data_IF_808280180858
#
_entry.id   IF_808280180858
#
_cell.length_a   1.000
_cell.length_b   1.000
_cell.length_c   1.000
_cell.angle_alpha   90.00
_cell.angle_beta   90.00
_cell.angle_gamma   90.00
#
_symmetry.space_group_name_H-M   'P 1'
#
loop_
_entity.id
_entity.type
_entity.pdbx_description
1 polymer ?
#
# COMPACT_ATOMS: atom_id res chain seq x y z
N UNK A 1 -13.86 69.79 -12.28
CA UNK A 1 -14.59 68.58 -12.24
C UNK A 1 -13.16 67.69 -11.67
N UNK A 2 -12.72 68.12 -10.04
CA UNK A 2 -11.40 67.24 -9.92
C UNK A 2 -11.54 65.62 -9.47
N UNK A 3 -10.78 65.21 -8.98
CA UNK A 3 -10.73 63.43 -9.17
C UNK A 3 -11.07 63.30 -7.45
N UNK A 4 -12.29 62.31 -7.65
CA UNK A 4 -12.90 61.59 -6.16
C UNK A 4 -11.36 61.15 -5.52
N UNK A 5 -10.49 61.09 -4.39
CA UNK A 5 -10.02 60.33 -3.90
C UNK A 5 -10.79 59.19 -3.23
N UNK A 6 -10.48 58.30 -3.41
CA UNK A 6 -11.10 56.95 -2.31
C UNK A 6 -10.06 56.77 -0.97
N UNK A 7 -10.41 56.42 0.22
CA UNK A 7 -9.70 56.33 1.24
C UNK A 7 -8.81 54.94 1.60
N UNK A 8 -7.67 55.17 2.28
CA UNK A 8 -6.99 54.16 2.28
C UNK A 8 -7.42 53.35 3.20
N UNK A 9 -7.82 52.25 2.98
CA UNK A 9 -8.32 51.31 4.53
C UNK A 9 -7.04 50.63 4.74
N UNK A 10 -6.53 51.10 6.18
CA UNK A 10 -5.72 50.83 7.07
C UNK A 10 -6.04 49.09 7.22
N UNK A 11 -5.38 47.92 7.20
CA UNK A 11 -5.75 46.73 7.81
C UNK A 11 -4.74 46.39 8.86
N UNK A 12 -5.57 46.81 9.88
CA UNK A 12 -4.93 46.16 11.13
C UNK A 12 -4.82 44.62 11.81
N UNK A 13 -3.43 44.82 11.12
CA UNK A 13 -2.83 43.69 11.49
C UNK A 13 -2.39 43.03 13.03
N UNK A 14 -3.63 42.55 13.79
CA UNK A 14 -3.72 42.31 14.94
C UNK A 14 -4.55 40.92 14.88
N UNK A 15 -4.46 39.60 14.34
CA UNK A 15 -5.68 38.74 14.85
C UNK A 15 -4.98 37.42 14.78
N UNK A 16 -4.53 37.10 16.48
CA UNK A 16 -3.60 35.82 16.71
C UNK A 16 -4.58 34.41 16.56
N UNK A 17 -5.53 34.39 15.93
CA UNK A 17 -6.16 32.94 15.62
C UNK A 17 -6.16 31.88 14.49
N UNK A 18 -5.21 32.23 13.60
CA UNK A 18 -4.97 31.38 12.66
C UNK A 18 -4.23 29.65 13.35
N UNK A 19 -4.94 28.78 13.60
CA UNK A 19 -4.59 27.61 14.14
C UNK A 19 -3.34 26.80 13.15
N UNK A 20 -2.02 27.28 13.58
CA UNK A 20 -0.58 26.75 12.94
C UNK A 20 -1.06 25.41 13.46
N UNK A 21 -1.65 24.27 12.45
CA UNK A 21 -1.58 22.92 12.56
C UNK A 21 -0.07 22.37 12.49
N UNK A 22 0.30 22.25 13.98
CA UNK A 22 1.32 22.09 14.69
C UNK A 22 1.92 20.74 13.96
N UNK A 23 3.08 20.85 13.16
CA UNK A 23 3.41 19.23 12.85
C UNK A 23 3.63 18.35 14.09
N UNK A 24 3.55 17.00 14.07
CA UNK A 24 3.95 16.26 15.70
C UNK A 24 5.39 16.19 15.91
N UNK A 25 4.95 16.91 16.78
CA UNK A 25 6.59 17.54 17.52
C UNK A 25 6.93 16.41 17.93
N UNK A 26 8.51 16.34 17.47
CA UNK A 26 9.66 14.97 18.18
C UNK A 26 9.07 13.99 19.28
N UNK A 27 8.26 14.95 19.96
CA UNK A 27 8.21 14.27 21.58
C UNK A 27 7.29 12.90 21.16
N UNK A 28 6.52 13.14 20.24
CA UNK A 28 4.96 12.60 19.98
C UNK A 28 5.66 11.08 19.15
N UNK A 29 6.89 11.42 17.94
CA UNK A 29 7.45 10.40 17.25
C UNK A 29 8.38 9.57 18.24
N UNK A 30 8.96 10.43 19.37
CA UNK A 30 9.86 9.60 20.61
C UNK A 30 9.06 8.71 21.40
N UNK A 31 7.83 8.66 21.22
CA UNK A 31 6.48 8.05 22.30
C UNK A 31 6.29 6.88 21.42
N UNK A 32 6.02 7.17 20.40
CA UNK A 32 5.82 6.09 18.80
C UNK A 32 6.75 4.66 18.75
N UNK A 33 8.11 5.07 19.00
CA UNK A 33 9.10 4.44 18.74
C UNK A 33 9.66 3.53 19.83
N UNK A 34 9.32 4.38 21.21
CA UNK A 34 9.05 3.97 22.79
C UNK A 34 8.27 2.86 22.68
N UNK A 35 7.25 2.84 22.11
CA UNK A 35 5.99 2.32 22.60
C UNK A 35 6.49 0.62 21.22
N UNK A 36 6.86 1.21 20.20
CA UNK A 36 7.48 -0.02 19.50
C UNK A 36 8.33 -0.43 19.84
N UNK A 37 9.54 -0.36 20.93
CA UNK A 37 10.23 -1.39 21.47
C UNK A 37 10.09 -1.59 22.51
N UNK A 38 8.82 -0.81 23.31
CA UNK A 38 8.31 -2.41 24.52
C UNK A 38 7.54 -3.02 23.96
N UNK A 39 6.74 -2.97 22.62
CA UNK A 39 6.17 -3.99 22.49
C UNK A 39 6.83 -5.20 21.67
N UNK A 40 7.94 -4.75 21.27
CA UNK A 40 9.10 -6.04 20.46
C UNK A 40 9.43 -6.50 21.56
N UNK A 41 10.17 -5.92 22.73
CA UNK A 41 10.70 -6.75 24.14
C UNK A 41 9.74 -7.99 24.81
N UNK A 42 8.54 -7.16 25.02
CA UNK A 42 7.55 -8.01 25.02
C UNK A 42 7.11 -9.15 24.46
N UNK A 43 7.40 -9.20 23.20
CA UNK A 43 7.37 -10.31 21.75
C UNK A 43 8.64 -10.96 22.62
N UNK A 44 9.77 -10.55 22.18
CA UNK A 44 10.86 -11.45 22.86
C UNK A 44 11.03 -12.53 24.33
N UNK A 45 10.46 -11.68 25.26
CA UNK A 45 10.34 -12.04 26.39
C UNK A 45 9.34 -13.50 26.54
N UNK A 46 8.20 -13.30 25.35
CA UNK A 46 7.26 -14.28 25.15
C UNK A 46 7.57 -15.61 24.48
N UNK A 47 8.43 -15.49 23.66
CA UNK A 47 9.14 -16.18 22.78
C UNK A 47 10.39 -17.37 23.46
N UNK A 48 10.97 -16.59 24.37
CA UNK A 48 12.09 -17.02 25.68
C UNK A 48 11.10 -17.93 26.39
N UNK A 49 10.08 -17.75 27.15
CA UNK A 49 9.25 -18.34 27.86
C UNK A 49 8.50 -19.63 27.35
N UNK A 50 8.04 -19.31 26.16
CA UNK A 50 7.65 -20.26 25.54
C UNK A 50 8.66 -21.89 24.85
N UNK A 51 9.65 -20.83 24.56
CA UNK A 51 11.28 -21.75 24.50
C UNK A 51 11.44 -22.80 25.93
N UNK A 52 11.82 -22.09 26.77
CA UNK A 52 11.77 -22.79 27.94
C UNK A 52 10.86 -23.91 28.32
N UNK A 53 9.29 -23.32 28.51
CA UNK A 53 8.57 -24.70 28.76
C UNK A 53 8.64 -25.55 27.63
N UNK A 54 8.58 -25.15 26.24
CA UNK A 54 9.25 -26.31 25.73
C UNK A 54 10.19 -27.37 25.62
N UNK A 55 11.15 -26.69 26.16
CA UNK A 55 12.44 -27.53 26.33
C UNK A 55 12.30 -28.29 28.01
N UNK A 56 11.21 -27.80 28.50
CA UNK A 56 11.15 -28.43 30.21
C UNK A 56 9.87 -29.90 29.98
N UNK A 57 9.19 -29.59 28.60
CA UNK A 57 8.17 -30.35 28.11
C UNK A 57 9.06 -31.90 27.32
N UNK A 58 10.21 -31.11 27.15
CA UNK A 58 10.97 -32.61 26.09
C UNK A 58 12.07 -32.90 27.21
N UNK A 59 12.23 -32.53 28.71
CA UNK A 59 13.24 -32.62 29.73
C UNK A 59 12.68 -34.25 30.52
N UNK A 60 11.38 -34.33 30.19
CA UNK A 60 10.70 -36.33 30.86
C UNK A 60 11.42 -36.91 30.20
N UNK A 61 12.14 -38.12 30.98
CA UNK A 61 12.54 -39.17 30.50
C UNK A 61 11.09 -40.12 30.59
N UNK A 62 10.61 -40.19 29.04
CA UNK A 62 10.10 -41.44 29.02
C UNK A 62 10.78 -42.55 29.31
N UNK A 63 10.48 -43.47 29.83
CA UNK A 63 10.62 -44.73 30.24
C UNK A 63 9.63 -45.80 29.72
N UNK A 64 10.41 -46.08 28.20
CA UNK A 64 9.51 -46.83 27.48
C UNK A 64 9.65 -48.87 28.07
N UNK A 65 8.49 -49.04 28.52
CA UNK A 65 8.85 -50.25 29.47
C UNK A 65 8.94 -51.30 27.67
N UNK A 66 10.31 -52.31 27.79
CA UNK A 66 10.11 -53.05 26.64
C UNK A 66 9.41 -54.20 26.72
N UNK A 67 8.75 -54.51 25.51
CA UNK A 67 8.22 -55.35 24.78
C UNK A 67 9.02 -56.61 24.44
N UNK A 68 8.70 -57.31 25.58
CA UNK A 68 9.08 -58.94 25.53
C UNK A 68 7.51 -59.50 25.29
N UNK A 69 8.00 -60.85 24.37
CA UNK A 69 7.23 -61.60 24.38
C UNK A 69 5.90 -62.57 25.13
N UNK A 70 4.84 -62.44 24.41
CA UNK A 70 3.85 -63.26 24.90
C UNK A 70 2.90 -63.85 23.89
N UNK A 71 3.02 -64.97 22.84
CA UNK A 71 2.67 -65.94 22.59
C UNK A 71 1.51 -66.63 23.62
N UNK A 72 0.38 -67.05 22.67
CA UNK A 72 -0.53 -67.67 23.59
C UNK A 72 -2.02 -67.71 23.08
N UNK A 73 -1.64 -68.77 22.40
CA UNK A 73 -2.95 -69.79 21.73
C UNK A 73 -4.89 -69.69 21.72
N UNK A 74 -5.20 -70.01 20.57
CA UNK A 74 -7.08 -70.00 20.91
C UNK A 74 -7.24 -70.85 21.62
N UNK A 75 -8.64 -70.51 21.77
CA UNK A 75 -9.09 -71.39 21.98
C UNK A 75 -10.47 -70.62 21.27
N UNK A 76 -11.62 -71.53 20.62
CA UNK A 76 -12.87 -71.74 20.35
C UNK A 76 -13.73 -71.64 21.17
N UNK A 77 -14.63 -71.66 21.45
CA UNK A 77 -16.20 -72.12 22.38
C UNK A 77 -16.99 -70.71 21.46
N UNK A 78 -18.05 -71.64 20.51
CA UNK A 78 -19.43 -71.07 20.79
C UNK A 78 -20.54 -71.50 21.50
N UNK A 79 -21.09 -70.37 22.15
CA UNK A 79 -22.32 -70.57 22.41
C UNK A 79 -23.46 -69.50 22.40
N UNK A 80 -24.51 -70.07 21.35
CA UNK A 80 -25.81 -68.86 21.61
C UNK A 80 -26.45 -68.86 22.70
N UNK A 81 -27.10 -68.09 23.13
CA UNK A 81 -28.13 -68.10 23.53
C UNK A 81 -28.94 -66.82 24.04
N UNK A 82 -30.02 -66.66 23.14
CA UNK A 82 -31.12 -65.73 22.94
C UNK A 82 -31.71 -65.31 24.53
N UNK A 83 -31.94 -64.01 24.57
CA UNK A 83 -33.19 -63.66 25.03
C UNK A 83 -33.27 -62.01 25.77
N UNK A 84 -33.94 -61.18 24.95
CA UNK A 84 -34.79 -60.35 25.28
C UNK A 84 -34.51 -58.95 25.50
N UNK A 85 -35.28 -57.93 24.91
CA UNK A 85 -34.63 -56.70 24.70
C UNK A 85 -35.29 -55.92 26.19
N UNK A 86 -34.12 -54.63 26.49
CA UNK A 86 -34.44 -53.84 27.47
C UNK A 86 -33.96 -52.56 26.87
N UNK A 87 -34.90 -51.66 26.80
CA UNK A 87 -34.55 -50.15 25.82
C UNK A 87 -34.04 -49.49 27.32
N UNK A 88 -33.01 -49.21 27.72
CA UNK A 88 -32.27 -48.20 28.50
C UNK A 88 -31.25 -47.18 27.81
N UNK A 89 -31.35 -46.01 27.74
CA UNK A 89 -30.33 -44.96 26.73
C UNK A 89 -29.17 -45.21 27.48
N UNK A 90 -28.31 -45.63 26.47
CA UNK A 90 -26.81 -46.01 26.48
C UNK A 90 -26.20 -44.11 26.64
N UNK A 91 -26.31 -44.07 28.55
CA UNK A 91 -25.51 -43.03 28.57
C UNK A 91 -23.87 -43.15 27.94
N UNK A 92 -23.55 -42.65 27.16
CA UNK A 92 -22.70 -42.30 25.98
C UNK A 92 -21.41 -41.95 27.32
N UNK A 93 -20.79 -42.42 27.92
CA UNK A 93 -19.78 -42.53 28.54
C UNK A 93 -18.58 -42.26 27.77
N UNK A 94 -18.20 -40.41 28.17
CA UNK A 94 -16.95 -39.82 27.80
C UNK A 94 -15.92 -40.63 27.46
N UNK A 95 -15.24 -41.63 26.66
CA UNK A 95 -13.69 -41.74 27.10
C UNK A 95 -13.28 -41.08 27.22
N UNK A 96 -12.34 -40.39 28.22
CA UNK A 96 -10.89 -39.66 28.15
C UNK A 96 -10.20 -39.64 27.57
N UNK A 97 -10.05 -39.10 26.40
CA UNK A 97 -8.94 -39.08 25.73
C UNK A 97 -7.68 -40.15 26.02
N UNK A 98 -7.11 -40.86 25.87
CA UNK A 98 -5.76 -41.51 25.83
C UNK A 98 -4.91 -40.30 25.80
N UNK A 99 -3.83 -40.35 26.67
CA UNK A 99 -2.70 -39.10 26.52
C UNK A 99 -2.12 -39.18 24.76
N UNK A 100 -2.05 -40.27 24.50
CA UNK A 100 -1.76 -40.22 22.94
C UNK A 100 -2.42 -40.06 22.27
N UNK A 101 -3.41 -39.64 22.12
CA UNK A 101 -4.69 -39.32 21.01
C UNK A 101 -4.74 -37.55 21.78
N UNK A 102 -4.41 -37.26 22.85
CA UNK A 102 -4.39 -35.78 22.70
C UNK A 102 -2.90 -35.13 22.25
N UNK A 103 -1.69 -35.93 22.47
CA UNK A 103 -0.50 -36.11 21.87
C UNK A 103 -0.90 -35.61 20.22
N UNK A 104 -1.48 -36.51 19.84
CA UNK A 104 -1.71 -36.11 18.49
C UNK A 104 -2.51 -35.39 18.34
N UNK A 105 -3.73 -34.69 18.69
CA UNK A 105 -4.45 -33.83 18.45
C UNK A 105 -3.55 -32.50 19.01
N UNK A 106 -2.85 -32.57 19.52
CA UNK A 106 -1.94 -30.91 19.54
C UNK A 106 -1.14 -31.04 18.75
N UNK A 107 0.14 -32.11 18.26
CA UNK A 107 0.67 -31.81 16.90
C UNK A 107 -0.18 -31.25 15.73
N UNK A 108 -1.16 -31.98 15.54
CA UNK A 108 -2.00 -31.51 14.49
C UNK A 108 -2.91 -30.24 14.40
N UNK A 109 -2.83 -29.54 15.33
CA UNK A 109 -3.07 -28.27 16.09
C UNK A 109 -2.49 -27.34 15.59
N UNK A 110 -1.10 -27.84 16.10
CA UNK A 110 0.39 -27.34 15.96
C UNK A 110 0.36 -26.91 14.45
N UNK A 111 0.27 -28.24 13.35
CA UNK A 111 0.82 -28.19 11.86
C UNK A 111 -0.73 -27.13 11.44
N UNK A 112 -1.53 -27.14 11.58
CA UNK A 112 -3.00 -26.26 10.90
C UNK A 112 -2.26 -25.14 11.25
N UNK A 113 -2.16 -24.65 12.28
CA UNK A 113 -2.07 -23.49 12.52
C UNK A 113 -0.94 -22.80 12.07
N UNK A 114 0.01 -23.42 12.24
CA UNK A 114 1.19 -23.17 11.15
C UNK A 114 1.28 -22.97 9.59
N UNK A 115 0.56 -23.49 8.98
CA UNK A 115 0.31 -24.26 7.81
C UNK A 115 -0.71 -22.63 7.59
N UNK A 116 -1.97 -22.11 8.47
CA UNK A 116 -2.84 -21.26 8.27
C UNK A 116 -2.33 -19.68 8.26
N UNK A 117 -1.32 -19.87 9.18
CA UNK A 117 -0.30 -18.45 9.26
C UNK A 117 0.38 -18.05 8.63
N UNK A 118 1.25 -19.33 7.81
CA UNK A 118 1.80 -19.79 6.67
C UNK A 118 1.22 -19.05 5.22
N UNK A 119 -0.28 -19.59 4.94
CA UNK A 119 -0.98 -19.35 3.99
C UNK A 119 -1.52 -17.94 3.72
N UNK A 120 -1.85 -17.82 5.35
CA UNK A 120 -2.35 -15.68 5.41
C UNK A 120 -0.94 -14.85 5.02
N UNK A 121 0.12 -15.38 5.25
CA UNK A 121 0.89 -14.44 4.92
C UNK A 121 1.65 -14.14 3.46
N UNK A 122 1.19 -15.78 2.72
CA UNK A 122 1.41 -15.29 1.48
C UNK A 122 0.45 -14.90 0.78
N UNK A 123 -0.61 -15.10 1.27
CA UNK A 123 -2.00 -14.08 0.56
C UNK A 123 -2.01 -12.91 0.89
N UNK A 124 -1.52 -12.28 2.26
CA UNK A 124 -0.99 -10.93 2.65
C UNK A 124 -0.04 -10.17 1.22
N UNK A 125 1.05 -10.92 1.33
CA UNK A 125 2.16 -10.85 0.35
C UNK A 125 1.56 -10.28 -0.61
N UNK A 126 1.12 -10.83 -1.32
CA UNK A 126 0.31 -11.27 -3.04
C UNK A 126 -0.82 -10.01 -3.03
N UNK A 127 -1.59 -9.92 -2.28
CA UNK A 127 -2.35 -8.43 -2.91
C UNK A 127 -1.87 -7.30 -2.25
N UNK A 128 -0.59 -7.04 -1.30
CA UNK A 128 0.44 -6.02 -1.49
C UNK A 128 1.12 -5.56 -2.67
N UNK A 129 1.93 -7.05 -3.17
CA UNK A 129 2.26 -7.16 -4.35
C UNK A 129 1.93 -6.30 -5.48
N UNK A 130 0.43 -6.88 -5.78
CA UNK A 130 -0.41 -6.24 -6.47
C UNK A 130 -0.58 -4.81 -6.36
N UNK A 131 -1.39 -4.13 -5.53
CA UNK A 131 -0.92 -2.64 -4.94
C UNK A 131 0.18 -2.11 -5.50
N UNK A 132 1.46 -2.64 -5.32
CA UNK A 132 2.52 -1.92 -5.20
C UNK A 132 2.65 -1.88 -7.04
N UNK A 133 2.63 -2.94 -7.18
CA UNK A 133 2.25 -2.84 -9.18
C UNK A 133 1.40 -1.96 -9.62
N UNK A 134 0.31 -2.09 -8.98
CA UNK A 134 -0.65 -0.64 -9.73
C UNK A 134 -0.16 0.28 -9.01
N UNK A 135 0.70 0.66 -8.36
CA UNK A 135 0.48 2.09 -8.25
C UNK A 135 1.66 2.71 -8.47
N UNK A 136 2.55 1.69 -9.06
CA UNK A 136 3.90 1.89 -9.64
C UNK A 136 3.41 2.21 -11.56
N UNK A 137 2.12 1.61 -12.09
CA UNK A 137 1.51 1.85 -13.17
C UNK A 137 1.18 3.41 -13.26
N UNK A 138 0.03 3.67 -12.29
CA UNK A 138 -0.16 5.02 -12.19
C UNK A 138 1.21 5.81 -12.45
N UNK A 139 1.62 5.99 -11.24
CA UNK A 139 2.85 6.64 -11.12
C UNK A 139 3.52 7.19 -11.81
N UNK A 140 3.96 5.83 -13.51
CA UNK A 140 4.60 5.64 -14.33
C UNK A 140 3.96 6.96 -15.27
N UNK A 141 2.71 6.71 -15.65
CA UNK A 141 1.49 7.06 -16.48
C UNK A 141 1.72 8.65 -16.11
N UNK A 142 1.42 9.48 -14.90
CA UNK A 142 1.70 10.58 -14.41
C UNK A 142 2.95 11.22 -14.78
N UNK A 143 3.98 10.18 -14.02
CA UNK A 143 5.07 10.74 -14.69
C UNK A 143 5.48 11.28 -16.18
N UNK A 144 5.12 10.48 -16.98
CA UNK A 144 5.18 10.39 -18.64
C UNK A 144 4.58 11.43 -19.17
N UNK A 145 3.33 11.93 -18.43
CA UNK A 145 2.35 12.93 -18.74
C UNK A 145 3.00 14.17 -18.44
N UNK A 146 3.70 14.58 -17.03
CA UNK A 146 4.01 15.42 -16.83
C UNK A 146 5.07 15.88 -17.62
N UNK A 147 5.74 15.26 -17.89
CA UNK A 147 7.57 15.00 -18.41
C UNK A 147 7.01 15.11 -19.71
N UNK A 148 5.72 14.54 -20.58
CA UNK A 148 5.39 15.30 -22.12
C UNK A 148 5.16 16.78 -22.10
N UNK A 149 4.11 17.55 -20.76
CA UNK A 149 3.57 18.28 -20.39
C UNK A 149 4.76 19.55 -20.50
N UNK A 150 5.65 19.58 -19.74
CA UNK A 150 6.11 20.35 -19.35
C UNK A 150 7.82 20.37 -20.07
N UNK A 151 8.03 19.70 -21.27
CA UNK A 151 9.02 19.49 -22.12
C UNK A 151 8.83 19.56 -23.21
N UNK A 152 8.70 20.75 -23.70
CA UNK A 152 8.13 21.34 -25.32
C UNK A 152 10.08 22.04 -26.15
N UNK A 153 9.90 21.53 -27.31
CA UNK A 153 10.88 22.57 -28.24
C UNK A 153 10.20 23.08 -29.23
N UNK A 154 10.55 24.39 -29.64
CA UNK A 154 10.03 25.12 -30.33
C UNK A 154 10.34 24.57 -31.77
N UNK A 155 10.99 23.70 -32.22
CA UNK A 155 11.13 22.92 -33.29
C UNK A 155 10.51 22.24 -33.50
N UNK A 156 10.00 21.40 -32.60
CA UNK A 156 8.95 20.05 -32.41
C UNK A 156 7.73 20.44 -31.52
N UNK A 157 7.21 21.72 -31.40
CA UNK A 157 5.88 22.17 -30.72
C UNK A 157 4.97 21.31 -30.75
N UNK A 158 4.36 21.16 -32.34
CA UNK A 158 3.27 20.28 -32.44
C UNK A 158 3.54 18.74 -32.37
N UNK A 159 4.44 17.97 -32.64
CA UNK A 159 4.60 16.80 -31.84
C UNK A 159 4.56 16.44 -30.39
N UNK A 160 5.53 17.37 -29.98
CA UNK A 160 5.31 17.39 -28.33
C UNK A 160 3.92 18.14 -28.05
N UNK A 161 3.37 18.67 -27.99
CA UNK A 161 1.82 18.92 -28.00
C UNK A 161 0.79 17.41 -28.61
N UNK A 162 0.68 16.76 -29.22
CA UNK A 162 0.48 15.92 -30.01
C UNK A 162 0.68 14.50 -28.83
N UNK A 163 2.24 14.50 -28.54
CA UNK A 163 2.47 13.53 -27.52
C UNK A 163 1.95 13.69 -26.11
N UNK A 164 1.96 14.80 -25.96
CA UNK A 164 1.01 15.39 -24.66
C UNK A 164 -0.17 15.13 -24.64
N UNK A 165 -0.99 15.32 -25.28
CA UNK A 165 -2.61 15.26 -26.11
C UNK A 165 -2.95 13.90 -25.78
N UNK A 166 -2.20 12.53 -26.51
CA UNK A 166 -2.05 11.40 -26.16
C UNK A 166 -2.45 11.01 -25.04
N UNK A 167 -1.26 11.57 -23.82
CA UNK A 167 -1.56 10.77 -22.15
C UNK A 167 -2.58 11.67 -21.53
N UNK A 168 -3.37 12.06 -22.04
CA UNK A 168 -4.81 13.05 -21.47
C UNK A 168 -5.65 12.15 -22.03
N UNK A 169 -6.77 12.19 -21.13
CA UNK A 169 -8.65 11.51 -21.70
C UNK A 169 -9.44 12.95 -21.19
N UNK A 170 -10.85 12.51 -21.64
CA UNK A 170 -11.95 13.39 -21.33
C UNK A 170 -12.43 14.45 -21.45
N UNK A 171 -12.60 15.36 -20.71
CA UNK A 171 -12.90 16.82 -20.76
C UNK A 171 -11.20 17.86 -21.04
N UNK A 172 -10.40 17.38 -20.40
CA UNK A 172 -9.12 17.47 -20.04
C UNK A 172 -8.46 17.64 -21.68
N UNK A 173 -8.43 16.23 -22.51
CA UNK A 173 -7.97 16.21 -23.40
C UNK A 173 -8.60 16.91 -25.02
N UNK A 174 -10.13 17.20 -24.72
CA UNK A 174 -10.90 18.15 -25.64
C UNK A 174 -10.01 19.89 -25.16
N UNK A 175 -10.36 19.90 -24.10
CA UNK A 175 -9.69 21.45 -23.80
C UNK A 175 -7.92 21.39 -24.06
N UNK A 176 -7.09 20.84 -24.22
CA UNK A 176 -5.59 20.24 -24.60
C UNK A 176 -5.85 20.85 -26.17
N UNK A 177 -6.68 19.55 -27.23
CA UNK A 177 -6.80 19.97 -28.20
C UNK A 177 -7.56 21.25 -28.83
N UNK A 178 -8.23 22.08 -28.09
CA UNK A 178 -8.51 23.20 -28.25
C UNK A 178 -8.03 24.33 -28.53
N UNK A 179 -7.23 24.16 -27.22
CA UNK A 179 -5.62 25.09 -27.05
C UNK A 179 -4.49 25.07 -27.81
N UNK A 180 -4.47 23.78 -28.32
CA UNK A 180 -3.10 23.36 -29.21
C UNK A 180 -2.49 23.93 -29.66
N UNK A 181 -3.32 24.80 -31.09
CA UNK A 181 -2.90 25.56 -31.66
C UNK A 181 -1.93 27.10 -31.75
N UNK A 182 -3.26 27.57 -30.61
CA UNK A 182 -2.72 28.66 -30.46
C UNK A 182 -1.25 28.54 -29.61
N UNK A 183 -1.37 27.65 -28.62
CA UNK A 183 -0.30 27.29 -27.77
C UNK A 183 1.16 26.99 -28.66
N UNK A 184 0.68 26.06 -29.64
CA UNK A 184 2.11 25.62 -30.10
C UNK A 184 2.21 26.70 -31.43
N UNK A 185 1.56 27.72 -31.75
CA UNK A 185 1.95 29.21 -32.71
C UNK A 185 2.97 30.16 -31.57
N UNK A 186 2.47 30.58 -30.42
CA UNK A 186 3.37 30.69 -29.45
C UNK A 186 4.43 30.37 -29.05
N UNK A 187 4.56 29.23 -28.57
CA UNK A 187 5.77 28.32 -28.97
C UNK A 187 7.30 28.34 -30.04
N UNK A 188 6.08 28.65 -30.96
CA UNK A 188 7.09 28.84 -32.32
C UNK A 188 7.53 30.12 -32.51
N UNK A 189 6.66 30.72 -32.18
CA UNK A 189 7.06 32.53 -32.27
C UNK A 189 8.21 32.89 -31.02
N UNK A 190 7.88 32.54 -29.63
CA UNK A 190 8.99 32.91 -28.81
C UNK A 190 10.44 32.45 -28.50
N UNK A 191 10.37 31.09 -29.69
CA UNK A 191 11.80 30.15 -29.14
C UNK A 191 12.41 29.91 -28.49
N UNK A 192 11.35 29.73 -26.95
CA UNK A 192 11.61 29.74 -25.62
C UNK A 192 11.66 27.66 -25.75
N UNK A 193 12.55 27.22 -25.48
CA UNK A 193 12.08 26.06 -24.79
C UNK A 193 12.22 25.32 -23.36
N UNK A 194 11.59 24.74 -23.59
CA UNK A 194 11.18 23.84 -22.03
C UNK A 194 11.76 22.68 -21.83
N UNK A 195 12.30 22.26 -20.55
CA UNK A 195 12.93 21.27 -20.45
C UNK A 195 12.51 21.13 -18.71
N UNK A 196 11.45 19.54 -18.91
CA UNK A 196 10.91 18.93 -17.54
C UNK A 196 11.34 18.27 -16.94
N UNK A 197 11.66 18.14 -15.47
CA UNK A 197 12.35 16.70 -15.00
C UNK A 197 11.69 16.30 -13.93
N UNK A 198 10.83 15.28 -13.99
CA UNK A 198 10.04 15.16 -12.76
C UNK A 198 10.97 14.76 -11.66
N UNK A 199 11.15 14.70 -10.45
CA UNK A 199 11.90 14.42 -9.46
C UNK A 199 11.80 13.70 -8.19
N UNK A 200 10.14 13.36 -7.88
CA UNK A 200 9.43 12.69 -7.23
C UNK A 200 8.15 12.68 -7.33
N UNK A 201 7.25 11.28 -7.16
CA UNK A 201 5.99 10.49 -8.02
C UNK A 201 5.72 10.08 -6.61
N UNK A 202 4.46 10.26 -6.03
CA UNK A 202 3.95 9.70 -4.77
C UNK A 202 2.45 9.24 -5.36
N UNK A 203 1.92 7.98 -5.13
CA UNK A 203 0.65 7.59 -4.82
C UNK A 203 -0.28 8.07 -3.98
N UNK A 204 -0.93 8.98 -4.11
CA UNK A 204 -1.72 9.43 -2.74
C UNK A 204 -2.77 8.45 -2.43
N UNK A 205 -4.01 8.38 -3.35
CA UNK A 205 -5.04 7.19 -3.00
C UNK A 205 -5.02 6.73 -4.63
N UNK A 206 -5.51 5.75 -4.76
CA UNK A 206 -5.99 4.79 -5.88
C UNK A 206 -7.12 3.99 -5.64
N UNK A 207 -8.00 3.65 -6.91
CA UNK A 207 -9.01 3.09 -7.16
C UNK A 207 -9.03 1.95 -8.11
N UNK A 208 -9.55 1.23 -8.63
CA UNK A 208 -9.90 0.35 -9.78
C UNK A 208 -9.06 0.65 -10.94
N UNK A 209 -9.50 2.08 -11.16
CA UNK A 209 -10.13 2.76 -12.19
C UNK A 209 -9.18 3.99 -12.18
N UNK A 210 -9.32 4.87 -11.22
CA UNK A 210 -8.28 6.21 -11.05
C UNK A 210 -7.71 5.95 -9.94
N UNK A 211 -6.49 7.50 -10.16
CA UNK A 211 -5.84 7.62 -9.26
C UNK A 211 -5.60 8.77 -8.88
N UNK A 212 -5.28 9.62 -7.82
CA UNK A 212 -4.63 10.69 -7.08
C UNK A 212 -2.76 10.74 -6.86
N UNK A 213 -2.29 11.37 -8.01
CA UNK A 213 -0.78 10.55 -7.92
C UNK A 213 -0.07 12.75 -7.92
N UNK A 214 0.43 12.96 -6.85
CA UNK A 214 1.71 13.87 -6.21
C UNK A 214 2.58 13.80 -7.11
N UNK A 215 2.86 14.74 -7.63
CA UNK A 215 4.58 15.22 -8.88
C UNK A 215 5.09 16.21 -7.93
N UNK A 216 6.13 15.94 -7.82
CA UNK A 216 7.12 17.10 -8.30
C UNK A 216 8.08 17.35 -9.14
N UNK A 217 7.73 18.05 -9.36
CA UNK A 217 8.57 18.40 -11.09
C UNK A 217 9.52 19.94 -11.16
N UNK A 218 10.50 19.98 -11.96
CA UNK A 218 11.69 21.03 -12.40
C UNK A 218 11.61 21.37 -13.25
N UNK A 219 10.78 22.40 -14.20
CA UNK A 219 11.55 23.25 -15.61
C UNK A 219 12.74 24.09 -15.32
N UNK A 220 13.29 23.82 -16.83
CA UNK A 220 14.50 24.86 -17.12
C UNK A 220 13.52 25.21 -18.29
N UNK A 221 14.00 26.57 -18.61
CA UNK A 221 12.89 27.73 -19.42
C UNK A 221 14.25 28.16 -20.30
N UNK A 222 14.65 28.53 -21.25
CA UNK A 222 15.79 28.45 -22.26
C UNK A 222 15.31 29.15 -22.98
N UNK A 223 15.57 30.50 -22.49
CA UNK A 223 15.32 31.75 -23.59
C UNK A 223 16.40 32.23 -24.70
N UNK A 224 15.88 32.71 -26.11
CA UNK A 224 17.32 33.01 -26.99
C UNK A 224 18.27 33.94 -26.38
N UNK A 225 17.43 34.85 -25.57
CA UNK A 225 18.09 36.47 -25.08
C UNK A 225 18.64 36.40 -23.65
N UNK A 226 18.70 34.84 -23.10
CA UNK A 226 19.05 34.74 -21.95
C UNK A 226 20.41 33.70 -21.91
N UNK A 227 21.65 34.04 -21.29
CA UNK A 227 22.61 32.96 -21.08
C UNK A 227 22.55 31.57 -20.35
N UNK A 228 21.76 31.97 -19.31
CA UNK A 228 21.10 30.95 -18.11
C UNK A 228 19.80 30.86 -18.15
N UNK A 229 19.31 29.45 -18.41
CA UNK A 229 18.08 29.26 -18.23
C UNK A 229 17.74 29.68 -16.51
N UNK A 230 16.45 29.56 -16.83
CA UNK A 230 15.65 30.01 -15.59
C UNK A 230 14.99 28.90 -15.30
N UNK A 231 15.26 28.36 -13.64
CA UNK A 231 14.37 27.19 -13.30
C UNK A 231 13.52 27.53 -12.53
N UNK A 232 12.36 26.51 -11.96
CA UNK A 232 11.30 26.53 -11.38
C UNK A 232 10.97 25.36 -11.05
N UNK A 233 10.53 24.92 -9.77
CA UNK A 233 9.88 24.00 -9.12
C UNK A 233 8.48 23.77 -9.21
N UNK A 234 7.90 23.01 -9.13
CA UNK A 234 6.53 22.45 -9.32
C UNK A 234 5.65 21.88 -8.86
N UNK A 235 5.12 21.80 -7.96
CA UNK A 235 4.21 20.77 -6.93
C UNK A 235 2.58 20.70 -7.69
N UNK A 236 2.07 19.41 -8.10
CA UNK A 236 0.84 19.37 -8.19
C UNK A 236 0.30 17.68 -8.04
N UNK A 237 -1.12 17.96 -8.40
CA UNK A 237 -1.85 16.84 -7.90
C UNK A 237 -2.58 16.44 -9.38
N UNK A 238 -2.16 15.16 -10.02
CA UNK A 238 -2.13 14.73 -11.08
C UNK A 238 -3.69 13.50 -10.91
N UNK A 239 -4.65 13.89 -11.45
CA UNK A 239 -5.70 12.61 -11.67
C UNK A 239 -5.60 11.83 -12.89
N UNK A 240 -5.17 9.94 -12.68
CA UNK A 240 -4.38 9.44 -13.26
C UNK A 240 -6.20 8.63 -13.61
N UNK A 241 -6.87 8.24 -14.98
CA UNK A 241 -8.18 7.54 -15.02
C UNK A 241 -7.88 6.64 -16.14
N UNK A 242 -8.53 5.17 -15.73
CA UNK A 242 -8.07 4.46 -16.87
C UNK A 242 -9.26 4.80 -17.84
N UNK A 243 -8.28 4.66 -18.93
CA UNK A 243 -8.73 4.84 -20.46
C UNK A 243 -8.64 3.91 -21.32
N UNK A 244 -10.08 2.64 -21.34
CA UNK A 244 -9.73 1.36 -22.12
C UNK A 244 -8.54 0.53 -21.33
N UNK A 245 -7.87 0.10 -21.86
CA UNK A 245 -6.57 -0.61 -21.43
C UNK A 245 -4.88 0.28 -21.04
N UNK A 246 -5.25 1.81 -21.41
CA UNK A 246 -4.28 3.03 -20.80
C UNK A 246 -4.30 3.47 -19.98
N UNK A 247 -3.16 4.32 -19.41
CA UNK A 247 -3.90 5.09 -17.82
C UNK A 247 -3.40 6.49 -18.64
N UNK A 248 -4.32 7.41 -18.58
CA UNK A 248 -3.82 8.43 -18.68
C UNK A 248 -4.99 9.67 -17.82
N UNK A 249 -4.43 10.99 -18.19
CA UNK A 249 -4.28 12.05 -17.18
C UNK A 249 -5.88 12.91 -17.27
N UNK A 250 -6.34 12.77 -16.20
CA UNK A 250 -8.01 13.53 -16.55
C UNK A 250 -7.81 15.31 -16.04
N UNK A 251 -7.11 15.16 -15.05
CA UNK A 251 -6.79 16.69 -14.42
C UNK A 251 -5.64 16.60 -14.23
N UNK A 252 -4.75 18.04 -13.73
CA UNK A 252 -4.21 18.63 -13.57
C UNK A 252 -3.97 20.02 -12.16
N UNK A 253 -3.90 19.97 -11.57
CA UNK A 253 -4.19 20.79 -10.09
C UNK A 253 -2.56 21.46 -9.65
N UNK A 254 -2.26 22.45 -9.53
CA UNK A 254 -1.17 22.66 -9.32
C UNK A 254 -0.92 23.68 -7.48
N UNK A 255 -0.05 22.80 -7.06
CA UNK A 255 -0.29 22.85 -5.44
C UNK A 255 0.59 24.26 -5.48
N UNK A 256 0.25 25.07 -4.54
CA UNK A 256 0.77 26.67 -4.11
C UNK A 256 2.30 26.25 -3.29
#
# INVERSE_FOLDING_TARGET
MPPRELPAKTLDIDDPGAGVAQAPTAVAEADEVARAQARAEAARARAVRLRELADAASSDPVDWPDAEDADGERDDNVTFSEAEADTAPSRRWRRRPSRKALAFAAAGAVICTSLSASGYIVWHHRIVGQQRERSAEYATAARDAVTAMMSIDPSKAREDMQRFSDTTTGIFKASVLMSAENFVKAIEESKVRIKGTVQDVAVESMTKDSALVLVVAKSEIIKPDRAKPETRSWRMVVHVDRDGSQLKVSKFEFVP
#
